data_IF_626639361220
#
_entry.id   IF_626639361220
#
_cell.length_a   1.000
_cell.length_b   1.000
_cell.length_c   1.000
_cell.angle_alpha   90.00
_cell.angle_beta   90.00
_cell.angle_gamma   90.00
#
_symmetry.space_group_name_H-M   'P 1'
#
loop_
_entity.id
_entity.type
_entity.pdbx_description
1 polymer ?
#
# COMPACT_ATOMS: atom_id res chain seq x y z
N UNK A 1 -8.94 -20.55 6.67
CA UNK A 1 -8.59 -20.32 8.09
C UNK A 1 -10.20 -19.56 9.00
N UNK A 2 -10.54 -18.90 8.22
CA UNK A 2 -11.48 -17.62 8.61
C UNK A 2 -12.85 -18.89 7.97
N UNK A 3 -13.14 -20.00 7.75
CA UNK A 3 -14.21 -20.78 7.11
C UNK A 3 -14.28 -20.44 5.57
N UNK A 4 -13.12 -20.34 5.12
CA UNK A 4 -12.98 -19.85 3.51
C UNK A 4 -13.80 -18.48 3.27
N UNK A 5 -14.24 -17.80 4.10
CA UNK A 5 -15.12 -16.30 4.06
C UNK A 5 -14.24 -15.64 3.28
N UNK A 6 -13.81 -15.24 2.14
CA UNK A 6 -13.17 -14.17 1.42
C UNK A 6 -13.68 -12.50 1.38
N UNK A 7 -15.38 -12.69 1.99
CA UNK A 7 -15.52 -11.21 1.76
C UNK A 7 -15.47 -10.51 3.06
N UNK A 8 -14.15 -9.12 2.75
CA UNK A 8 -13.75 -8.29 4.16
C UNK A 8 -14.94 -7.79 4.72
N UNK A 9 -16.53 -7.93 4.33
CA UNK A 9 -17.69 -6.80 4.96
C UNK A 9 -18.08 -7.85 5.80
N UNK A 10 -17.41 -9.36 6.09
CA UNK A 10 -18.11 -10.00 6.75
C UNK A 10 -17.75 -10.35 7.76
N UNK A 11 -15.95 -10.30 7.60
CA UNK A 11 -14.55 -10.43 8.84
C UNK A 11 -15.32 -8.93 9.57
N UNK A 12 -14.08 -8.92 10.89
CA UNK A 12 -14.05 -7.92 11.89
C UNK A 12 -13.35 -8.28 12.86
N UNK A 13 -12.70 -7.75 13.76
CA UNK A 13 -12.33 -7.65 15.14
C UNK A 13 -10.98 -9.01 15.09
N UNK A 14 -10.61 -9.40 14.11
CA UNK A 14 -9.23 -10.39 13.79
C UNK A 14 -8.35 -10.35 14.71
N UNK A 15 -7.66 -8.70 15.28
CA UNK A 15 -6.88 -8.35 15.77
C UNK A 15 -6.23 -9.29 16.75
N UNK A 16 -7.60 -9.60 17.91
CA UNK A 16 -6.88 -10.64 19.18
C UNK A 16 -6.69 -12.02 18.96
N UNK A 17 -7.52 -11.99 17.42
CA UNK A 17 -7.83 -13.86 17.24
C UNK A 17 -6.42 -13.93 16.50
N UNK A 18 -5.34 -13.74 15.69
CA UNK A 18 -5.03 -13.78 14.43
C UNK A 18 -3.43 -12.47 14.89
N UNK A 19 -2.96 -12.27 16.29
CA UNK A 19 -2.40 -11.10 16.35
C UNK A 19 -0.75 -11.07 15.41
N UNK A 20 -0.08 -11.98 14.94
CA UNK A 20 0.99 -12.29 14.50
C UNK A 20 0.75 -11.60 13.20
N UNK A 21 -0.53 -12.50 12.52
CA UNK A 21 -1.09 -12.00 10.80
C UNK A 21 -1.33 -10.33 11.38
N UNK A 22 -1.54 -9.94 12.21
CA UNK A 22 -2.30 -8.14 12.33
C UNK A 22 -0.64 -7.56 12.32
N UNK A 23 0.49 -7.89 13.09
CA UNK A 23 1.84 -7.32 12.83
C UNK A 23 2.26 -7.33 11.65
N UNK A 24 2.42 -8.18 11.25
CA UNK A 24 3.24 -8.22 9.43
C UNK A 24 1.90 -7.81 8.70
N UNK A 25 0.90 -7.52 9.07
CA UNK A 25 0.02 -6.78 7.65
C UNK A 25 -0.13 -5.66 8.01
N UNK A 26 0.15 -5.34 9.27
CA UNK A 26 0.58 -3.60 9.25
C UNK A 26 1.72 -3.27 8.81
N UNK A 27 2.65 -3.82 9.02
CA UNK A 27 4.40 -3.30 8.51
C UNK A 27 3.89 -3.74 7.16
N UNK A 28 3.48 -4.54 6.72
CA UNK A 28 3.41 -4.76 5.16
C UNK A 28 2.55 -3.72 4.82
N UNK A 29 1.74 -3.22 5.36
CA UNK A 29 0.72 -2.06 4.90
C UNK A 29 1.50 -0.79 4.81
N UNK A 30 2.32 -0.38 6.20
CA UNK A 30 2.84 1.11 6.06
C UNK A 30 3.83 0.81 5.01
N UNK A 31 4.74 -0.48 4.91
CA UNK A 31 5.54 0.29 3.76
C UNK A 31 4.88 -0.16 2.16
N UNK A 32 3.47 -0.53 2.15
CA UNK A 32 2.79 -0.66 0.65
C UNK A 32 1.90 1.26 0.53
N UNK A 33 1.75 1.74 1.72
CA UNK A 33 1.64 3.22 1.67
C UNK A 33 2.60 4.22 1.38
N UNK A 34 4.02 3.85 1.72
CA UNK A 34 4.73 4.85 1.63
C UNK A 34 5.58 5.24 2.82
N UNK A 35 5.07 4.78 4.05
CA UNK A 35 5.31 5.89 5.50
C UNK A 35 6.67 6.23 5.43
N UNK A 36 7.32 7.05 5.65
CA UNK A 36 8.56 7.78 5.65
C UNK A 36 9.71 6.15 6.84
N UNK A 37 10.84 5.77 6.29
CA UNK A 37 11.20 4.75 7.47
C UNK A 37 10.88 3.69 6.66
N UNK A 38 9.88 3.05 6.07
CA UNK A 38 9.78 1.64 5.72
C UNK A 38 10.31 1.76 4.36
N UNK A 39 10.53 0.21 3.53
CA UNK A 39 11.40 -0.09 2.35
C UNK A 39 10.65 0.78 0.96
N UNK A 40 8.90 0.37 1.12
CA UNK A 40 8.48 1.01 0.28
C UNK A 40 8.28 2.49 0.06
N UNK A 41 8.56 3.50 1.08
CA UNK A 41 9.09 4.36 0.78
C UNK A 41 10.30 5.24 0.02
N UNK A 42 11.35 4.32 0.43
CA UNK A 42 12.13 4.44 -0.45
C UNK A 42 12.51 4.67 -1.77
N UNK A 43 11.92 3.52 -1.99
CA UNK A 43 11.52 3.03 -3.67
C UNK A 43 10.18 4.41 -4.49
N UNK A 44 9.46 4.64 -3.33
CA UNK A 44 8.19 4.42 -4.21
C UNK A 44 8.08 6.63 -4.49
N UNK A 45 8.93 7.03 -3.19
CA UNK A 45 9.25 8.45 -3.28
C UNK A 45 9.96 9.20 -4.04
N UNK A 46 11.07 7.77 -4.15
CA UNK A 46 12.30 8.28 -5.35
C UNK A 46 11.55 8.43 -6.68
N UNK A 47 10.79 7.61 -7.32
CA UNK A 47 10.31 7.29 -7.88
C UNK A 47 9.63 9.09 -8.76
N UNK A 48 9.09 9.62 -7.48
CA UNK A 48 7.87 10.55 -7.30
C UNK A 48 8.79 11.88 -7.73
N UNK A 49 9.79 11.76 -6.56
CA UNK A 49 10.63 13.01 -7.27
C UNK A 49 11.18 13.18 -8.39
N UNK A 50 11.91 11.94 -9.37
CA UNK A 50 12.58 11.72 -10.51
C UNK A 50 11.29 12.85 -11.57
N UNK A 51 10.34 12.54 -11.41
CA UNK A 51 9.40 12.76 -11.95
C UNK A 51 9.21 13.99 -11.93
N UNK A 52 9.18 14.80 -10.64
CA UNK A 52 9.63 16.15 -10.46
C UNK A 52 10.70 16.82 -11.08
N UNK A 53 11.92 16.27 -10.71
CA UNK A 53 12.94 16.67 -11.36
C UNK A 53 12.87 16.70 -12.78
N UNK A 54 12.67 15.80 -13.45
CA UNK A 54 12.35 15.98 -15.20
C UNK A 54 11.20 16.55 -15.59
N UNK A 55 10.73 17.66 -15.12
CA UNK A 55 9.38 18.54 -15.25
C UNK A 55 8.43 17.95 -15.63
N UNK A 56 7.85 16.56 -15.61
CA UNK A 56 6.72 15.76 -15.58
C UNK A 56 5.97 15.44 -15.34
N UNK A 57 5.58 16.76 -14.97
CA UNK A 57 4.24 16.71 -14.15
C UNK A 57 2.92 16.13 -14.08
N UNK A 58 2.63 15.88 -14.99
CA UNK A 58 1.50 15.25 -15.58
C UNK A 58 1.49 13.55 -14.40
N UNK A 59 2.49 13.27 -14.95
CA UNK A 59 2.68 11.46 -14.26
C UNK A 59 3.16 12.17 -12.81
N UNK A 60 4.03 12.93 -12.12
CA UNK A 60 4.32 13.40 -11.11
C UNK A 60 2.87 13.51 -10.34
N UNK A 61 1.97 14.47 -10.29
CA UNK A 61 0.64 14.28 -9.97
C UNK A 61 -0.58 13.32 -10.17
N UNK A 62 -0.37 12.33 -11.16
CA UNK A 62 -0.78 10.62 -11.17
C UNK A 62 -0.18 10.18 -9.99
N UNK A 63 0.70 10.59 -9.96
CA UNK A 63 1.63 9.47 -9.05
C UNK A 63 1.10 9.41 -7.28
N UNK A 64 1.31 11.16 -7.37
CA UNK A 64 0.56 11.85 -5.75
C UNK A 64 -0.34 11.34 -5.36
N UNK A 65 -1.35 11.41 -6.37
CA UNK A 65 -3.06 10.98 -6.45
C UNK A 65 -2.94 9.85 -6.25
N UNK A 66 -2.22 8.61 -6.68
CA UNK A 66 -2.27 7.21 -6.18
C UNK A 66 -1.52 6.82 -5.18
N UNK A 67 -0.89 7.76 -3.92
CA UNK A 67 -0.69 7.41 -2.83
C UNK A 67 -2.24 7.35 -2.13
N UNK A 68 -2.90 8.55 -2.30
CA UNK A 68 -4.23 9.00 -1.61
C UNK A 68 -4.96 7.50 -1.86
N UNK A 69 -5.17 7.11 -3.37
CA UNK A 69 -5.64 5.70 -3.11
C UNK A 69 -5.31 4.72 -2.65
N UNK A 70 -3.58 4.24 -2.41
CA UNK A 70 -3.48 3.33 -2.13
C UNK A 70 -3.52 3.11 -0.75
N UNK A 71 -3.37 4.57 0.02
CA UNK A 71 -4.02 4.43 1.49
C UNK A 71 -4.86 4.35 1.82
N UNK A 72 -6.20 4.93 0.59
CA UNK A 72 -7.42 4.51 1.02
C UNK A 72 -8.00 3.05 1.40
N UNK A 73 -7.15 2.22 0.35
CA UNK A 73 -7.75 0.91 0.20
C UNK A 73 -6.89 0.00 1.31
N UNK A 74 -5.84 0.27 1.62
CA UNK A 74 -4.97 -0.33 2.68
C UNK A 74 -5.84 -0.41 3.84
N UNK A 75 -5.94 1.05 4.07
CA UNK A 75 -6.28 1.20 5.41
C UNK A 75 -7.66 0.77 5.76
N UNK A 76 -8.80 0.73 4.29
CA UNK A 76 -9.85 0.32 4.15
C UNK A 76 -10.01 -1.38 4.59
N UNK A 77 -9.24 -2.40 4.28
CA UNK A 77 -8.83 -3.49 4.35
C UNK A 77 -8.53 -4.14 5.66
N UNK A 78 -7.52 -2.76 6.35
CA UNK A 78 -7.08 -3.32 8.08
C UNK A 78 -8.02 -2.78 9.01
N UNK A 79 -8.60 -1.62 8.53
CA UNK A 79 -9.97 -1.45 9.57
C UNK A 79 -11.27 -2.42 9.52
N UNK A 80 -11.92 -2.85 8.09
CA UNK A 80 -12.85 -3.99 8.38
C UNK A 80 -11.80 -5.04 8.70
N UNK A 81 -10.97 -5.88 8.61
CA UNK A 81 -10.29 -6.93 8.99
C UNK A 81 -10.22 -7.40 10.19
N UNK A 82 -9.05 -6.13 11.06
CA UNK A 82 -8.91 -5.99 12.10
C UNK A 82 -9.47 -5.52 13.23
N UNK A 83 -10.03 -4.12 12.87
CA UNK A 83 -11.45 -3.74 14.01
C UNK A 83 -12.59 -3.74 13.74
N UNK A 84 -13.33 -3.21 14.66
CA UNK A 84 -14.96 -3.74 14.77
C UNK A 84 -15.33 -5.00 15.41
N UNK A 85 -16.47 -5.32 14.90
CA UNK A 85 -16.86 -6.83 16.39
C UNK A 85 -16.68 -7.81 15.00
N UNK A 86 -16.06 -8.89 16.35
CA UNK A 86 -16.09 -10.21 15.50
C UNK A 86 -17.39 -10.35 15.13
N UNK A 87 -17.68 -10.52 13.68
CA UNK A 87 -18.39 -10.97 13.17
C UNK A 87 -18.79 -12.17 13.17
N UNK A 88 -17.29 -13.24 12.65
CA UNK A 88 -17.18 -14.50 12.47
C UNK A 88 -17.54 -15.59 13.70
N UNK A 89 -17.95 -14.86 14.68
CA UNK A 89 -17.41 -15.40 15.88
C UNK A 89 -16.73 -16.69 16.41
N UNK A 90 -15.46 -16.47 15.63
CA UNK A 90 -14.01 -16.81 15.98
C UNK A 90 -13.96 -16.63 17.85
N UNK A 91 -13.87 -17.60 18.22
CA UNK A 91 -13.46 -17.78 19.76
C UNK A 91 -11.98 -16.79 19.71
N UNK A 92 -11.61 -16.76 20.84
CA UNK A 92 -10.27 -15.93 21.32
C UNK A 92 -9.11 -17.23 21.47
N UNK A 93 -9.33 -18.34 20.79
CA UNK A 93 -8.41 -19.33 20.69
C UNK A 93 -7.58 -18.87 19.87
N UNK A 94 -6.11 -19.44 19.92
CA UNK A 94 -4.72 -18.88 19.24
C UNK A 94 -4.83 -20.57 18.56
N UNK A 95 -5.83 -20.58 17.94
CA UNK A 95 -6.08 -22.00 16.92
C UNK A 95 -5.97 -21.47 15.64
N UNK A 96 -6.59 -19.84 15.70
CA UNK A 96 -6.49 -19.37 13.98
C UNK A 96 -4.35 -19.36 13.89
N UNK A 97 -3.68 -19.46 14.47
CA UNK A 97 -2.39 -19.23 13.91
C UNK A 97 -1.45 -20.24 14.41
N UNK A 98 -1.88 -21.31 14.76
CA UNK A 98 -1.58 -22.95 14.48
C UNK A 98 -0.04 -23.29 13.83
N UNK A 99 -0.40 -22.60 12.57
CA UNK A 99 0.27 -22.94 11.24
C UNK A 99 1.27 -22.60 10.99
N UNK A 100 2.47 -22.77 11.55
CA UNK A 100 3.38 -22.66 11.68
C UNK A 100 4.20 -22.30 10.15
N UNK A 101 4.10 -22.84 9.25
CA UNK A 101 4.00 -23.18 7.49
C UNK A 101 3.51 -21.93 7.44
N UNK A 102 2.22 -21.14 7.21
CA UNK A 102 1.89 -19.78 7.17
C UNK A 102 2.06 -18.72 7.44
N UNK A 103 2.93 -18.62 8.72
CA UNK A 103 3.39 -17.25 9.67
C UNK A 103 4.53 -17.44 9.01
N UNK A 104 5.39 -18.27 8.91
CA UNK A 104 7.09 -18.12 8.73
C UNK A 104 7.44 -17.37 7.97
N UNK A 105 6.24 -17.39 6.51
CA UNK A 105 6.70 -16.64 5.36
C UNK A 105 6.33 -15.12 5.51
N UNK A 106 5.18 -14.96 5.71
CA UNK A 106 4.76 -13.51 6.89
C UNK A 106 5.90 -12.91 7.47
N UNK A 107 6.35 -13.63 8.87
CA UNK A 107 7.06 -12.73 9.44
C UNK A 107 8.54 -12.46 8.43
N UNK A 108 9.06 -13.45 7.78
CA UNK A 108 10.07 -13.37 6.71
C UNK A 108 9.91 -12.55 5.87
N UNK A 109 8.91 -11.90 5.20
CA UNK A 109 8.50 -10.94 4.05
C UNK A 109 8.38 -9.50 5.10
N UNK A 110 7.16 -9.38 6.23
CA UNK A 110 7.74 -7.99 7.05
C UNK A 110 8.54 -8.01 7.38
N UNK A 111 9.85 -8.47 7.55
CA UNK A 111 11.38 -7.75 8.29
C UNK A 111 11.52 -7.17 6.86
N UNK A 112 11.96 -7.29 5.42
CA UNK A 112 12.37 -7.02 4.68
C UNK A 112 11.77 -5.26 4.24
N UNK A 113 10.59 -6.39 4.42
CA UNK A 113 9.50 -4.69 4.49
C UNK A 113 9.89 -3.28 4.90
N UNK A 114 10.22 -3.73 6.79
CA UNK A 114 10.40 -2.46 7.23
C UNK A 114 11.92 -1.91 7.04
N UNK A 115 12.98 -2.95 6.59
CA UNK A 115 14.50 -2.29 7.41
C UNK A 115 15.04 -2.18 5.96
N UNK A 116 14.74 -2.99 4.67
CA UNK A 116 15.84 -3.02 4.00
C UNK A 116 15.87 -2.11 2.57
N UNK A 117 14.94 -0.92 2.86
CA UNK A 117 15.29 0.21 2.49
C UNK A 117 16.16 1.20 3.27
N UNK A 118 16.19 1.24 4.12
CA UNK A 118 17.67 1.66 4.66
C UNK A 118 18.95 0.87 4.53
N UNK A 119 18.84 -0.35 4.52
CA UNK A 119 20.36 -0.91 4.54
C UNK A 119 20.62 -0.86 2.95
N UNK A 120 19.61 -0.97 1.77
CA UNK A 120 19.99 -1.11 0.08
C UNK A 120 20.14 -0.06 0.19
N UNK A 121 19.50 1.16 0.12
CA UNK A 121 19.41 2.47 -0.37
C UNK A 121 20.55 2.94 -0.98
N UNK A 122 21.12 3.18 -0.17
CA UNK A 122 22.49 4.16 -0.22
C UNK A 122 23.46 3.28 -1.22
N UNK A 123 23.55 1.91 -1.47
CA UNK A 123 23.86 0.57 -2.24
C UNK A 123 23.86 0.27 -3.80
N UNK A 124 22.05 0.83 -3.78
CA UNK A 124 21.68 0.33 -4.98
C UNK A 124 21.49 2.00 -5.53
N UNK A 125 21.38 3.11 -5.41
CA UNK A 125 21.53 4.57 -5.50
C UNK A 125 22.39 5.53 -5.85
N UNK A 126 23.83 5.74 -4.76
CA UNK A 126 24.72 5.74 -4.90
C UNK A 126 25.95 5.25 -5.61
N UNK A 127 25.86 3.50 -5.43
CA UNK A 127 27.44 3.01 -5.13
C UNK A 127 27.33 2.42 -6.47
N UNK A 128 27.04 2.91 -7.77
CA UNK A 128 26.59 2.49 -8.87
C UNK A 128 26.48 0.95 -9.29
N UNK A 129 25.88 0.26 -8.24
CA UNK A 129 25.53 -1.23 -8.43
C UNK A 129 25.22 -1.85 -9.60
N UNK A 130 24.78 -0.58 -10.70
CA UNK A 130 23.75 -0.88 -11.53
C UNK A 130 24.71 -0.30 -12.85
N UNK A 131 25.53 0.34 -12.91
CA UNK A 131 26.87 0.95 -13.69
C UNK A 131 26.69 0.11 -15.01
N UNK A 132 26.96 -0.41 -15.01
CA UNK A 132 27.47 -2.37 -16.09
C UNK A 132 26.06 -2.46 -16.56
N UNK A 133 25.15 -2.50 -15.94
CA UNK A 133 23.76 -3.40 -16.66
C UNK A 133 22.98 -1.93 -17.07
N UNK A 134 23.22 -0.57 -16.79
CA UNK A 134 22.24 0.34 -17.20
C UNK A 134 23.03 1.68 -17.57
N UNK A 135 23.11 1.79 -18.20
CA UNK A 135 23.71 3.21 -18.81
C UNK A 135 22.63 4.14 -18.21
N UNK A 136 23.10 5.12 -17.18
CA UNK A 136 22.92 6.55 -17.13
C UNK A 136 23.13 7.22 -18.06
N UNK A 137 21.91 8.22 -18.52
CA UNK A 137 21.61 9.50 -18.84
C UNK A 137 22.48 10.71 -17.82
N UNK A 138 22.97 11.05 -18.21
CA UNK A 138 23.48 12.34 -17.50
C UNK A 138 22.66 13.31 -16.31
N UNK A 139 22.00 13.44 -16.52
CA UNK A 139 20.66 13.21 -15.94
C UNK A 139 20.58 12.99 -14.79
N UNK A 140 19.97 11.40 -14.02
CA UNK A 140 20.15 10.87 -13.49
C UNK A 140 21.49 11.07 -12.14
N UNK A 141 22.71 11.08 -12.52
CA UNK A 141 23.46 11.42 -11.97
C UNK A 141 23.62 12.43 -11.22
N UNK A 142 23.72 13.35 -11.75
CA UNK A 142 23.43 14.97 -11.67
C UNK A 142 21.72 14.73 -10.47
N UNK A 143 20.73 14.63 -10.61
CA UNK A 143 19.76 13.86 -9.88
C UNK A 143 20.30 13.60 -8.13
N UNK A 144 20.82 12.76 -8.31
CA UNK A 144 21.46 12.42 -7.16
C UNK A 144 22.49 13.11 -6.26
N UNK A 145 23.78 13.52 -7.00
CA UNK A 145 24.35 14.12 -6.51
C UNK A 145 24.14 15.63 -5.68
N UNK A 146 22.83 16.17 -6.37
CA UNK A 146 22.79 17.43 -6.13
C UNK A 146 21.45 17.57 -5.17
N UNK A 147 20.13 16.46 -4.97
CA UNK A 147 19.49 16.46 -4.01
C UNK A 147 19.15 15.70 -3.30
N UNK A 148 20.30 14.63 -3.43
CA UNK A 148 19.98 13.46 -2.54
C UNK A 148 21.28 12.68 -2.34
N UNK A 149 21.82 13.68 -1.22
CA UNK A 149 23.05 13.09 -0.44
C UNK A 149 22.99 11.36 0.43
N UNK A 150 22.73 11.20 1.64
CA UNK A 150 22.33 10.63 1.72
C UNK A 150 21.27 9.84 2.15
N UNK A 151 20.91 8.18 2.71
CA UNK A 151 19.41 7.97 3.31
C UNK A 151 18.77 9.28 4.17
N UNK A 152 19.63 9.49 5.39
CA UNK A 152 19.15 10.27 6.20
C UNK A 152 18.44 11.51 5.67
N UNK A 153 19.28 12.50 4.62
CA UNK A 153 19.29 13.48 4.21
C UNK A 153 17.33 12.98 3.28
N UNK A 154 17.34 11.97 2.81
CA UNK A 154 16.12 11.56 1.51
C UNK A 154 14.92 11.57 2.58
N UNK A 155 15.25 10.80 3.98
CA UNK A 155 14.15 10.75 4.50
C UNK A 155 13.71 11.82 4.99
N UNK A 156 14.41 12.81 6.08
CA UNK A 156 14.31 14.26 6.36
C UNK A 156 13.55 15.10 5.17
N UNK A 157 14.06 15.10 3.71
CA UNK A 157 13.30 15.81 2.98
C UNK A 157 11.51 15.09 3.08
N UNK A 158 11.35 14.22 3.17
CA UNK A 158 10.18 13.32 2.53
C UNK A 158 8.74 14.21 3.73
N UNK A 159 9.23 14.64 4.95
CA UNK A 159 8.25 15.42 5.56
C UNK A 159 7.96 16.41 4.96
N UNK A 160 8.63 16.99 3.81
CA UNK A 160 8.09 18.26 3.30
C UNK A 160 7.36 18.37 2.13
N UNK A 161 7.83 16.87 1.15
CA UNK A 161 7.11 16.48 0.29
C UNK A 161 5.98 16.64 -0.04
N UNK A 162 5.20 16.85 -1.69
CA UNK A 162 3.44 16.67 -1.57
C UNK A 162 3.23 15.16 -1.39
N UNK A 163 4.06 14.29 -1.37
CA UNK A 163 3.62 12.25 -1.21
C UNK A 163 3.39 12.57 0.16
N UNK A 164 4.42 13.55 1.10
CA UNK A 164 3.71 12.97 2.43
C UNK A 164 2.50 13.75 2.55
N UNK A 165 2.46 14.33 1.99
CA UNK A 165 1.14 15.77 2.45
C UNK A 165 -0.24 14.64 1.95
N UNK A 166 -0.05 13.80 0.57
CA UNK A 166 -1.35 12.97 0.12
C UNK A 166 -1.33 11.68 0.82
N UNK A 167 -0.29 11.10 1.85
CA UNK A 167 -0.36 9.99 2.43
C UNK A 167 -1.06 10.77 3.82
N UNK A 168 -1.04 11.90 4.71
CA UNK A 168 -1.86 12.47 5.63
C UNK A 168 -3.07 12.63 5.19
N UNK A 169 -3.45 13.13 4.05
CA UNK A 169 -4.42 13.09 3.39
C UNK A 169 -5.51 11.80 3.34
N UNK A 170 -5.08 10.70 2.46
CA UNK A 170 -5.58 9.54 2.48
C UNK A 170 -5.74 8.98 3.80
N UNK A 171 -4.69 9.06 5.05
CA UNK A 171 -5.00 8.99 6.16
C UNK A 171 -6.20 9.51 6.64
N UNK A 172 -6.40 10.96 6.96
CA UNK A 172 -7.48 11.42 7.73
C UNK A 172 -8.88 11.06 6.85
N UNK A 173 -8.93 11.39 5.57
CA UNK A 173 -9.74 10.72 4.72
C UNK A 173 -10.04 9.22 5.43
N UNK A 174 -9.89 8.10 5.05
CA UNK A 174 -9.95 6.70 5.46
C UNK A 174 -10.20 7.41 7.22
N UNK A 175 -9.56 7.45 7.91
CA UNK A 175 -10.11 7.55 9.71
C UNK A 175 -11.70 8.26 9.47
N UNK A 176 -11.77 9.22 8.66
CA UNK A 176 -12.89 10.14 9.28
C UNK A 176 -14.10 8.77 8.44
N UNK A 177 -13.79 8.14 7.33
CA UNK A 177 -14.84 7.40 6.41
C UNK A 177 -15.38 6.14 7.36
N UNK A 178 -14.05 5.94 8.09
CA UNK A 178 -14.29 4.01 8.48
C UNK A 178 -14.50 4.69 10.21
N UNK A 179 -14.10 5.85 11.11
CA UNK A 179 -14.43 6.16 12.26
C UNK A 179 -16.10 6.61 12.77
N UNK A 180 -16.68 7.35 11.46
CA UNK A 180 -17.51 7.89 11.87
C UNK A 180 -18.68 7.57 11.37
N UNK A 181 -18.72 6.61 11.04
CA UNK A 181 -19.89 5.08 10.26
C UNK A 181 -20.81 5.94 9.40
N UNK A 182 -20.27 7.07 8.49
CA UNK A 182 -20.56 8.37 7.92
C UNK A 182 -21.50 7.84 6.61
N UNK A 183 -22.12 8.22 6.05
CA UNK A 183 -23.36 7.28 5.34
C UNK A 183 -22.97 8.55 4.13
N UNK A 184 -21.88 9.39 4.27
CA UNK A 184 -21.69 10.17 2.90
C UNK A 184 -20.89 9.21 2.21
N UNK A 185 -20.68 7.96 2.41
CA UNK A 185 -19.93 6.77 1.36
C UNK A 185 -20.85 6.32 -0.02
N UNK A 186 -22.09 6.04 1.29
CA UNK A 186 -23.24 5.83 -0.08
C UNK A 186 -24.01 6.34 -0.83
N UNK A 187 -23.84 8.09 -0.42
CA UNK A 187 -24.43 9.23 -0.69
C UNK A 187 -23.34 9.39 -2.25
N UNK A 188 -22.50 9.43 -2.24
CA UNK A 188 -21.50 9.34 -3.42
C UNK A 188 -21.55 8.63 -4.34
N UNK A 189 -21.14 7.30 -4.02
CA UNK A 189 -21.58 6.13 -5.19
C UNK A 189 -23.04 6.14 -5.30
N UNK A 190 -23.70 6.81 -5.24
CA UNK A 190 -25.23 6.46 -5.11
C UNK A 190 -25.42 7.41 -6.41
N UNK A 191 -24.80 8.60 -6.21
CA UNK A 191 -24.83 9.52 -7.04
C UNK A 191 -23.61 9.49 -8.83
N UNK A 192 -23.51 8.49 -8.97
CA UNK A 192 -22.55 7.74 -10.01
C UNK A 192 -22.90 6.57 -9.82
N UNK A 193 -24.05 6.28 -10.29
CA UNK A 193 -24.34 4.87 -10.79
C UNK A 193 -23.36 3.85 -11.96
N UNK A 194 -23.16 4.96 -13.09
CA UNK A 194 -22.40 4.27 -14.15
C UNK A 194 -20.76 3.43 -13.29
N UNK A 195 -19.97 4.35 -13.09
CA UNK A 195 -19.10 4.04 -12.40
C UNK A 195 -18.83 2.91 -11.19
N UNK A 196 -19.88 2.87 -10.27
CA UNK A 196 -20.23 1.87 -9.60
C UNK A 196 -20.35 0.71 -9.79
N UNK A 197 -21.28 0.55 -11.38
CA UNK A 197 -21.44 -0.54 -12.24
C UNK A 197 -20.25 -1.36 -12.86
N UNK A 198 -19.40 -0.35 -13.51
CA UNK A 198 -18.30 -0.42 -14.08
C UNK A 198 -17.26 -1.65 -12.94
N UNK A 199 -17.30 -0.96 -11.26
CA UNK A 199 -16.51 -1.47 -10.87
C UNK A 199 -17.08 -2.91 -10.27
N UNK A 200 -18.08 -2.79 -10.06
CA UNK A 200 -18.65 -3.92 -9.79
C UNK A 200 -18.72 -5.17 -10.51
N UNK A 201 -18.64 -5.06 -11.74
CA UNK A 201 -18.64 -5.67 -13.15
C UNK A 201 -17.11 -5.66 -13.52
N UNK A 202 -16.13 -5.56 -12.10
CA UNK A 202 -15.21 -5.88 -12.63
C UNK A 202 -14.30 -5.30 -13.95
N UNK A 203 -14.80 -4.39 -14.47
CA UNK A 203 -14.51 -3.58 -15.62
C UNK A 203 -15.19 -4.30 -17.24
N UNK A 204 -16.05 -5.58 -16.69
CA UNK A 204 -16.63 -6.24 -17.87
C UNK A 204 -15.68 -7.68 -18.52
N UNK A 205 -14.62 -7.77 -17.58
CA UNK A 205 -13.53 -8.63 -17.70
C UNK A 205 -13.74 -10.09 -17.65
N UNK A 206 -14.64 -10.81 -16.69
CA UNK A 206 -15.10 -11.37 -16.18
C UNK A 206 -16.44 -12.07 -17.35
N UNK A 207 -17.14 -11.13 -18.17
CA UNK A 207 -18.05 -11.55 -19.18
C UNK A 207 -16.92 -11.50 -20.12
N UNK A 208 -15.87 -11.08 -20.57
CA UNK A 208 -15.22 -11.19 -21.92
C UNK A 208 -14.07 -12.64 -21.58
N UNK A 209 -14.15 -12.66 -20.55
CA UNK A 209 -13.20 -14.22 -20.46
C UNK A 209 -14.45 -15.19 -20.69
N UNK A 210 -15.69 -15.41 -19.64
CA UNK A 210 -16.43 -16.33 -19.93
C UNK A 210 -17.01 -16.54 -21.70
N UNK A 211 -17.28 -15.40 -22.44
CA UNK A 211 -17.56 -15.26 -23.94
C UNK A 211 -16.09 -15.82 -24.66
N UNK A 212 -15.10 -15.98 -24.25
CA UNK A 212 -14.02 -16.43 -25.16
C UNK A 212 -13.24 -17.44 -24.56
N UNK A 213 -13.53 -18.30 -23.33
CA UNK A 213 -13.41 -19.77 -22.98
C UNK A 213 -15.09 -19.92 -22.90
N UNK A 214 -15.32 -20.89 -23.92
CA UNK A 214 -16.33 -21.36 -23.67
C UNK A 214 -16.43 -22.69 -22.63
N UNK A 215 -16.94 -22.72 -21.72
CA UNK A 215 -17.00 -23.79 -20.47
C UNK A 215 -16.96 -25.14 -21.35
N UNK A 216 -16.06 -25.87 -21.40
CA UNK A 216 -16.42 -27.54 -21.63
C UNK A 216 -17.19 -28.03 -20.29
#
# INVERSE_FOLDING_TARGET
KCHHEQNINKMGGLRFSMPITFVTFTVAGLSLIGVPGMSGFFSKDLIIDIFKYNNNYIIYYMLVVSIVVTTLYTTKIFFKVFFGTNKLKVQKSNDLEHNKTLLIPLIVLAIPSAIIGWALFDTLVFNHFFSDSITDGNTLSYFYQNYIINSVNFFLHSFTSLSFLALLIGLLLSYFHYHKKNKISNNILVKIPMIKNILLNEYGFNQLSNSLIPNN
#
